data_IF_464212613302
#
_entry.id   IF_464212613302
#
_cell.length_a   1.000
_cell.length_b   1.000
_cell.length_c   1.000
_cell.angle_alpha   90.00
_cell.angle_beta   90.00
_cell.angle_gamma   90.00
#
_symmetry.space_group_name_H-M   'P 1'
#
loop_
_entity.id
_entity.type
_entity.pdbx_description
1 polymer ?
#
# COMPACT_ATOMS: atom_id res chain seq x y z
N UNK A 1 -4.58 -13.31 10.47
CA UNK A 1 -4.41 -13.45 9.08
C UNK A 1 -5.10 -12.45 8.05
N UNK A 2 -3.98 -11.87 6.95
CA UNK A 2 -5.16 -11.00 6.24
C UNK A 2 -4.60 -12.35 4.63
N UNK A 3 -5.88 -12.69 5.11
CA UNK A 3 -6.30 -14.24 4.15
C UNK A 3 -6.11 -14.11 2.51
N UNK A 4 -5.49 -13.74 2.00
CA UNK A 4 -5.57 -13.28 0.40
C UNK A 4 -4.57 -12.67 -0.51
N UNK A 5 -2.94 -12.52 0.52
CA UNK A 5 -1.59 -11.82 0.48
C UNK A 5 -0.92 -12.69 1.31
N UNK A 6 0.42 -13.22 0.47
CA UNK A 6 1.60 -13.61 1.18
C UNK A 6 2.21 -12.70 2.22
N UNK A 7 2.77 -13.10 3.50
CA UNK A 7 3.25 -12.07 4.57
C UNK A 7 4.61 -11.31 3.56
N UNK A 8 5.06 -11.85 2.55
CA UNK A 8 6.21 -11.05 2.15
C UNK A 8 5.18 -10.26 1.29
N UNK A 9 4.01 -10.17 0.56
CA UNK A 9 3.42 -9.31 -0.13
C UNK A 9 2.66 -8.27 0.84
N UNK A 10 2.30 -8.33 1.72
CA UNK A 10 1.99 -7.29 2.91
C UNK A 10 3.66 -6.52 3.07
N UNK A 11 4.52 -7.24 3.00
CA UNK A 11 5.54 -6.33 3.52
C UNK A 11 5.90 -6.09 2.66
N UNK A 12 6.22 -6.45 1.42
CA UNK A 12 6.30 -5.29 0.42
C UNK A 12 5.99 -4.39 -0.02
N UNK A 13 4.46 -4.23 0.40
CA UNK A 13 3.74 -3.20 -0.09
C UNK A 13 3.68 -1.97 1.25
N UNK A 14 3.87 -2.45 2.27
CA UNK A 14 4.11 -1.95 3.68
C UNK A 14 5.75 -0.64 3.45
N UNK A 15 6.36 -1.42 3.01
CA UNK A 15 7.78 -0.52 2.71
C UNK A 15 7.80 0.07 1.44
N UNK A 16 6.84 -0.15 0.57
CA UNK A 16 6.91 0.48 -0.27
C UNK A 16 6.20 2.02 -0.69
N UNK A 17 5.15 1.81 0.37
CA UNK A 17 3.71 3.10 1.30
C UNK A 17 5.10 3.69 1.91
N UNK A 18 6.19 3.31 2.77
CA UNK A 18 6.33 4.44 3.79
C UNK A 18 7.92 4.51 2.88
N UNK A 19 8.16 4.07 2.07
CA UNK A 19 9.26 4.89 1.27
C UNK A 19 8.48 6.27 0.20
N UNK A 20 7.43 6.10 -0.02
CA UNK A 20 6.90 7.11 -0.86
C UNK A 20 6.16 7.62 0.07
N UNK A 21 5.75 7.78 1.63
CA UNK A 21 5.36 9.00 2.55
C UNK A 21 6.67 9.88 3.03
N UNK A 22 7.97 8.70 3.46
CA UNK A 22 9.22 9.50 3.67
C UNK A 22 9.84 10.58 2.79
N UNK A 23 9.42 10.04 1.11
CA UNK A 23 9.98 10.85 -0.11
C UNK A 23 9.01 11.84 -0.20
N UNK A 24 7.75 12.13 0.18
CA UNK A 24 7.12 13.17 0.18
C UNK A 24 7.42 14.26 1.32
N UNK A 25 7.62 13.42 2.53
CA UNK A 25 8.03 14.03 4.25
C UNK A 25 6.64 14.98 4.38
N UNK A 26 6.49 14.73 6.21
CA UNK A 26 5.62 15.82 6.65
C UNK A 26 5.05 14.33 7.38
N UNK A 27 3.34 14.51 7.58
CA UNK A 27 2.41 13.72 8.21
C UNK A 27 2.73 12.05 7.72
N UNK A 28 2.31 11.09 8.16
CA UNK A 28 2.46 10.40 7.05
C UNK A 28 1.13 9.22 7.03
N UNK A 29 0.14 10.41 7.70
CA UNK A 29 -1.06 9.55 8.53
C UNK A 29 -2.45 10.39 7.21
N UNK A 30 -1.67 11.52 7.29
CA UNK A 30 -2.08 12.57 6.44
C UNK A 30 -1.76 12.34 4.64
N UNK A 31 -1.00 11.23 4.46
CA UNK A 31 -0.48 10.88 2.87
C UNK A 31 -1.07 9.57 2.91
N UNK A 32 -1.81 9.05 3.82
CA UNK A 32 -2.57 7.60 3.21
C UNK A 32 -3.37 7.59 2.10
N UNK A 33 -4.59 8.48 2.55
CA UNK A 33 -5.40 9.11 1.65
C UNK A 33 -4.81 9.17 0.07
N UNK A 34 -4.05 10.54 -0.20
CA UNK A 34 -3.13 10.30 -1.39
C UNK A 34 -2.80 9.36 -1.69
N UNK A 35 -1.61 8.64 -1.11
CA UNK A 35 -1.21 7.75 -1.79
C UNK A 35 -2.13 6.72 -2.09
N UNK A 36 -3.20 6.25 -1.16
CA UNK A 36 -4.47 5.14 -1.96
C UNK A 36 -4.83 5.97 -2.79
N UNK A 37 -5.69 7.05 -3.19
CA UNK A 37 -5.66 7.62 -4.12
C UNK A 37 -4.69 7.22 -5.76
N UNK A 38 -3.03 7.54 -5.43
CA UNK A 38 -2.46 6.73 -6.57
C UNK A 38 -2.25 5.84 -6.97
N UNK A 39 -2.73 4.77 -5.96
CA UNK A 39 -2.55 3.70 -6.29
C UNK A 39 -4.06 3.10 -6.97
N UNK A 40 -4.99 3.56 -6.68
CA UNK A 40 -6.62 3.19 -7.26
C UNK A 40 -6.84 3.96 -8.58
N UNK A 41 -5.89 4.96 -8.92
CA UNK A 41 -6.35 5.84 -10.19
C UNK A 41 -6.19 5.02 -11.17
N UNK A 42 -6.89 5.15 -11.89
CA UNK A 42 -7.28 4.27 -13.12
C UNK A 42 -5.89 4.37 -14.21
N UNK A 43 -5.29 5.30 -14.19
CA UNK A 43 -3.70 5.68 -14.75
C UNK A 43 -2.76 4.88 -14.38
N UNK A 44 -3.28 4.92 -12.75
CA UNK A 44 -1.97 4.14 -11.59
C UNK A 44 -0.88 3.06 -12.30
N UNK A 45 0.06 3.14 -12.24
CA UNK A 45 0.99 1.95 -13.17
C UNK A 45 1.08 0.75 -11.39
N UNK A 46 0.97 -0.34 -12.18
CA UNK A 46 1.19 -1.72 -11.26
C UNK A 46 2.68 -1.14 -10.38
N UNK A 47 2.84 -1.02 -9.33
CA UNK A 47 3.57 -1.02 -8.61
C UNK A 47 4.01 -2.31 -7.39
N UNK A 48 5.30 -1.83 -6.75
CA UNK A 48 5.24 -2.80 -5.44
C UNK A 48 4.27 -2.80 -4.31
N UNK A 49 3.62 -1.31 -4.11
CA UNK A 49 2.45 -1.23 -3.08
C UNK A 49 1.13 -1.96 -3.81
N UNK A 50 1.56 -2.71 -4.73
CA UNK A 50 -0.37 -3.14 -5.85
C UNK A 50 -0.04 -4.75 -5.79
N UNK A 51 1.21 -5.03 -5.16
CA UNK A 51 2.08 -6.52 -6.19
C UNK A 51 2.25 -6.80 -7.29
N UNK A 52 2.47 -5.35 -8.31
CA UNK A 52 2.73 -5.52 -9.20
C UNK A 52 1.52 -5.63 -10.31
N UNK A 53 0.01 -5.57 -9.87
CA UNK A 53 -1.02 -5.43 -10.53
C UNK A 53 -1.64 -4.94 -10.71
N UNK A 54 -2.03 -3.76 -11.40
CA UNK A 54 -3.27 -2.38 -11.30
C UNK A 54 -3.83 -3.39 -9.98
N UNK A 55 -4.74 -1.72 -9.68
CA UNK A 55 -5.79 -1.90 -8.51
C UNK A 55 -6.87 -2.66 -8.43
N UNK A 56 -7.11 -2.34 -10.00
CA UNK A 56 -8.79 -2.82 -10.56
C UNK A 56 -8.48 -4.63 -10.94
N UNK A 57 -7.17 -5.02 -10.71
CA UNK A 57 -7.14 -6.79 -11.03
C UNK A 57 -7.28 -7.54 -9.18
N UNK A 58 -6.73 -6.45 -8.21
CA UNK A 58 -6.89 -7.18 -6.98
C UNK A 58 -7.69 -7.14 -6.39
N UNK A 59 -8.08 -8.91 -5.79
CA UNK A 59 -9.20 -9.58 -4.75
C UNK A 59 -9.12 -8.12 -3.91
N UNK A 60 -10.73 -8.18 -3.54
CA UNK A 60 -11.12 -7.48 -2.19
C UNK A 60 -9.93 -7.82 -1.30
N UNK A 61 -10.13 -8.71 -0.61
CA UNK A 61 -9.08 -9.34 0.63
C UNK A 61 -7.37 -9.22 0.11
N UNK A 62 -7.08 -8.64 -1.08
CA UNK A 62 -5.69 -8.16 -1.49
C UNK A 62 -5.67 -6.48 -1.63
N UNK A 63 -7.03 -5.71 -2.14
CA UNK A 63 -7.00 -4.64 -1.70
C UNK A 63 -6.98 -3.98 -0.28
N UNK A 64 -7.80 -4.85 0.66
CA UNK A 64 -8.06 -4.47 1.83
C UNK A 64 -6.35 -4.95 2.58
N UNK A 65 -5.26 -5.48 1.91
CA UNK A 65 -3.93 -5.58 2.82
C UNK A 65 -3.19 -4.72 2.29
N UNK A 66 -3.27 -4.10 1.36
CA UNK A 66 -2.56 -2.81 0.63
C UNK A 66 -3.04 -2.06 2.01
N UNK A 67 -4.41 -1.68 1.76
CA UNK A 67 -4.64 -0.79 2.79
C UNK A 67 -4.37 -0.59 4.15
N UNK A 68 -4.44 -1.99 5.05
CA UNK A 68 -3.80 -2.10 6.05
C UNK A 68 -2.37 -2.11 6.04
N UNK A 69 -1.77 -2.51 5.22
CA UNK A 69 0.01 -2.14 4.64
C UNK A 69 0.34 -1.23 4.98
N UNK A 70 -0.41 -0.19 3.95
CA UNK A 70 -0.54 1.74 4.13
C UNK A 70 -0.62 2.42 5.43
N UNK A 71 -1.82 1.76 5.74
CA UNK A 71 -1.66 2.39 7.80
C UNK A 71 -0.73 1.97 8.64
N UNK A 72 -0.11 0.53 8.61
CA UNK A 72 0.68 0.05 9.48
C UNK A 72 2.02 0.83 8.81
N UNK A 73 2.21 1.53 7.33
CA UNK A 73 3.55 2.35 6.98
C UNK A 73 3.56 3.81 7.41
N UNK A 74 2.06 3.76 7.75
CA UNK A 74 2.15 5.46 8.85
C UNK A 74 3.29 5.40 10.14
N UNK A 75 1.98 4.45 10.74
CA UNK A 75 2.52 3.89 12.46
C UNK A 75 3.82 3.65 12.42
N UNK A 76 4.60 3.29 11.14
CA UNK A 76 6.08 3.06 11.35
C UNK A 76 6.19 1.32 11.65
N UNK A 77 5.10 0.65 11.51
CA UNK A 77 4.85 -0.66 11.82
C UNK A 77 4.95 -1.61 10.71
N UNK A 78 6.07 -1.29 10.08
CA UNK A 78 6.50 -1.79 8.60
C UNK A 78 7.25 -3.57 9.24
N UNK A 79 7.20 -3.99 10.31
CA UNK A 79 8.19 -4.84 10.89
C UNK A 79 7.63 -6.55 10.79
#
# INVERSE_FOLDING_TARGET
MPADSSQDEYALACRAAKQWMTSRGGDPHAQIEPYLATLQSPAAKPGKGTFNRPWAQLTPGQQAAVIVAVQAAADDQCG
#
